data_IF_248090969530
#
_entry.id   IF_248090969530
#
_cell.length_a   1.000
_cell.length_b   1.000
_cell.length_c   1.000
_cell.angle_alpha   90.00
_cell.angle_beta   90.00
_cell.angle_gamma   90.00
#
_symmetry.space_group_name_H-M   'P 1'
#
loop_
_entity.id
_entity.type
_entity.pdbx_description
1 polymer ?
#
# COMPACT_ATOMS: atom_id res chain seq x y z
N UNK A 1 -16.23 -17.46 -72.47
CA UNK A 1 -15.09 -16.87 -71.29
C UNK A 1 -14.74 -15.83 -70.67
N UNK A 2 -15.34 -15.31 -69.93
CA UNK A 2 -15.76 -14.42 -68.82
C UNK A 2 -14.35 -14.68 -67.46
N UNK A 3 -13.45 -13.83 -68.20
CA UNK A 3 -12.54 -13.57 -65.95
C UNK A 3 -12.96 -12.93 -65.52
N UNK A 4 -13.27 -13.19 -64.64
CA UNK A 4 -13.96 -12.08 -63.54
C UNK A 4 -13.06 -11.27 -62.63
N UNK A 5 -13.14 -10.15 -63.00
CA UNK A 5 -12.01 -9.02 -62.44
C UNK A 5 -12.35 -9.05 -60.78
N UNK A 6 -12.00 -9.92 -59.86
CA UNK A 6 -12.21 -9.56 -58.48
C UNK A 6 -10.81 -9.02 -58.18
N UNK A 7 -11.07 -7.51 -58.48
CA UNK A 7 -9.89 -6.67 -57.78
C UNK A 7 -9.86 -6.44 -56.18
N UNK A 8 -8.67 -7.30 -55.48
CA UNK A 8 -8.75 -7.32 -54.20
C UNK A 8 -8.15 -5.78 -54.22
N UNK A 9 -8.80 -5.21 -53.12
CA UNK A 9 -8.62 -4.20 -52.82
C UNK A 9 -7.40 -4.17 -51.33
N UNK A 10 -6.48 -4.28 -51.78
CA UNK A 10 -5.33 -4.45 -50.68
C UNK A 10 -5.24 -2.78 -49.82
N UNK A 11 -6.24 -2.64 -48.93
CA UNK A 11 -5.20 -1.69 -47.39
C UNK A 11 -4.28 -1.80 -47.66
N UNK A 12 -3.49 -0.79 -47.98
CA UNK A 12 -2.33 -0.44 -46.69
C UNK A 12 -1.81 -1.01 -45.55
N UNK A 13 -1.38 -2.20 -45.90
CA UNK A 13 -1.16 -2.73 -44.38
C UNK A 13 0.30 -1.71 -43.49
N UNK A 14 -0.63 -0.87 -42.52
CA UNK A 14 0.47 0.05 -42.01
C UNK A 14 1.42 -0.54 -41.10
N UNK A 15 2.88 -0.59 -40.77
CA UNK A 15 3.58 -0.92 -39.87
C UNK A 15 3.25 0.09 -38.37
N UNK A 16 2.79 -0.93 -37.45
CA UNK A 16 2.14 -0.13 -36.05
C UNK A 16 3.41 0.03 -34.98
N UNK A 17 4.20 -1.13 -35.05
CA UNK A 17 5.28 -1.07 -33.84
C UNK A 17 6.83 -1.98 -34.35
N UNK A 18 7.27 -1.95 -34.12
CA UNK A 18 8.74 -2.67 -34.65
C UNK A 18 9.11 -3.47 -32.89
N UNK A 19 9.15 -4.76 -32.98
CA UNK A 19 9.67 -5.38 -31.58
C UNK A 19 11.25 -5.69 -31.42
N UNK A 20 11.80 -5.60 -30.50
CA UNK A 20 13.04 -6.88 -30.84
C UNK A 20 12.92 -7.63 -29.62
N UNK A 21 14.20 -8.28 -29.44
CA UNK A 21 14.93 -9.35 -28.81
C UNK A 21 13.99 -9.14 -26.85
N UNK A 22 13.65 -9.35 -26.11
CA UNK A 22 12.74 -9.73 -25.18
C UNK A 22 11.51 -9.01 -25.04
N UNK A 23 11.24 -8.58 -26.07
CA UNK A 23 9.90 -7.60 -26.30
C UNK A 23 9.02 -9.00 -26.04
N UNK A 24 7.59 -8.51 -25.56
CA UNK A 24 6.57 -9.58 -25.97
C UNK A 24 4.96 -9.02 -26.28
N UNK A 25 4.17 -10.15 -26.74
CA UNK A 25 2.69 -9.15 -27.55
C UNK A 25 1.99 -10.70 -27.55
N UNK A 26 0.67 -10.53 -27.90
CA UNK A 26 -0.49 -11.13 -27.36
C UNK A 26 -0.96 -11.32 -26.08
N UNK A 27 -0.26 -10.38 -25.11
CA UNK A 27 -0.71 -10.02 -23.63
C UNK A 27 -2.39 -10.01 -23.58
N UNK A 28 -3.15 -9.41 -24.12
CA UNK A 28 -4.47 -8.75 -23.95
C UNK A 28 -5.19 -10.31 -24.25
N UNK A 29 -4.95 -11.49 -25.14
CA UNK A 29 -5.18 -12.65 -25.28
C UNK A 29 -5.51 -13.21 -24.12
N UNK A 30 -4.70 -12.92 -22.63
CA UNK A 30 -4.92 -13.41 -21.39
C UNK A 30 -5.96 -13.32 -20.70
N UNK A 31 -6.12 -12.26 -20.44
CA UNK A 31 -6.63 -11.72 -19.91
C UNK A 31 -8.45 -11.79 -20.63
N UNK A 32 -8.33 -10.76 -21.57
CA UNK A 32 -9.38 -11.09 -22.31
C UNK A 32 -9.79 -12.04 -23.51
N UNK A 33 -11.44 -12.53 -23.17
CA UNK A 33 -11.65 -13.11 -25.20
C UNK A 33 -11.54 -11.97 -26.51
N UNK A 34 -10.39 -11.59 -26.83
CA UNK A 34 -10.58 -10.85 -27.90
C UNK A 34 -9.93 -11.48 -29.46
N UNK A 35 -10.54 -11.14 -30.67
CA UNK A 35 -9.67 -11.19 -31.69
C UNK A 35 -7.88 -10.31 -31.67
N UNK A 36 -7.30 -11.19 -32.06
CA UNK A 36 -5.66 -10.54 -32.73
C UNK A 36 -6.00 -9.08 -33.07
N UNK A 37 -5.44 -8.06 -32.43
CA UNK A 37 -5.72 -6.50 -32.95
C UNK A 37 -4.43 -6.17 -34.02
N UNK A 38 -3.10 -7.32 -34.31
CA UNK A 38 -2.57 -7.01 -35.22
C UNK A 38 -1.57 -8.10 -35.77
N UNK A 39 -1.14 -8.46 -36.93
CA UNK A 39 -0.66 -9.53 -37.63
C UNK A 39 1.06 -9.07 -37.23
N UNK A 40 1.93 -10.07 -36.21
CA UNK A 40 3.23 -10.08 -36.51
C UNK A 40 3.76 -11.04 -37.42
N UNK A 41 5.06 -10.24 -38.02
CA UNK A 41 5.90 -10.74 -38.91
C UNK A 41 7.03 -10.94 -38.63
N UNK A 42 8.25 -12.59 -38.50
CA UNK A 42 9.58 -12.03 -38.16
C UNK A 42 10.11 -11.64 -39.01
N UNK A 43 10.89 -10.38 -38.83
CA UNK A 43 12.10 -9.86 -40.17
C UNK A 43 13.35 -11.09 -40.26
N UNK A 44 13.79 -11.95 -38.70
CA UNK A 44 14.71 -12.71 -39.17
C UNK A 44 14.22 -14.15 -38.37
N UNK A 45 15.81 -15.12 -38.32
CA UNK A 45 15.01 -16.55 -37.98
C UNK A 45 15.12 -16.08 -36.00
N UNK A 46 13.81 -15.96 -35.71
CA UNK A 46 13.94 -16.02 -33.94
C UNK A 46 13.25 -17.07 -33.21
N UNK A 47 13.20 -17.44 -32.24
CA UNK A 47 12.70 -18.09 -31.16
C UNK A 47 11.73 -17.18 -30.17
N UNK A 48 10.96 -18.19 -29.81
CA UNK A 48 9.73 -17.63 -28.74
C UNK A 48 9.45 -18.47 -28.04
N UNK A 49 9.19 -17.82 -26.71
CA UNK A 49 8.16 -18.73 -25.18
C UNK A 49 7.03 -18.40 -25.54
N UNK A 50 6.34 -19.49 -25.57
CA UNK A 50 4.37 -19.08 -25.46
C UNK A 50 4.14 -19.71 -24.21
N UNK A 51 3.14 -18.96 -24.04
CA UNK A 51 2.46 -19.03 -22.36
C UNK A 51 0.69 -19.54 -22.91
N UNK A 52 0.35 -20.89 -23.17
CA UNK A 52 -1.07 -20.82 -23.16
C UNK A 52 -2.07 -20.32 -22.65
N UNK A 53 -3.16 -20.08 -23.03
CA UNK A 53 -4.50 -19.67 -22.10
C UNK A 53 -4.88 -20.09 -20.82
N UNK A 54 -4.79 -21.63 -21.22
CA UNK A 54 -5.22 -22.40 -19.98
C UNK A 54 -4.27 -22.56 -19.39
N UNK A 55 -3.21 -23.01 -19.71
CA UNK A 55 -1.98 -22.56 -18.43
C UNK A 55 -2.04 -21.63 -17.47
N UNK A 56 -1.92 -20.61 -18.12
CA UNK A 56 -2.21 -18.77 -17.11
C UNK A 56 -3.42 -19.25 -16.46
N UNK A 57 -4.22 -19.46 -17.23
CA UNK A 57 -5.63 -19.34 -16.46
C UNK A 57 -5.38 -20.03 -14.97
N UNK A 58 -4.95 -21.46 -14.95
CA UNK A 58 -4.78 -22.65 -14.16
C UNK A 58 -4.10 -22.16 -13.15
N UNK A 59 -2.32 -21.53 -13.43
CA UNK A 59 -1.88 -20.61 -12.18
C UNK A 59 -2.37 -19.97 -12.11
N UNK A 60 -2.70 -18.85 -12.89
CA UNK A 60 -3.58 -17.31 -11.88
C UNK A 60 -4.55 -17.87 -11.11
N UNK A 61 -5.29 -19.03 -11.34
CA UNK A 61 -6.47 -19.31 -10.54
C UNK A 61 -6.34 -19.52 -8.98
N UNK A 62 -4.59 -20.26 -9.02
CA UNK A 62 -4.08 -21.28 -8.36
C UNK A 62 -3.69 -20.07 -7.84
N UNK A 63 -2.43 -18.97 -7.99
CA UNK A 63 -2.46 -18.08 -6.78
C UNK A 63 -3.50 -17.78 -6.45
N UNK A 64 -4.37 -16.91 -7.41
CA UNK A 64 -5.28 -16.14 -6.71
C UNK A 64 -6.53 -16.67 -5.33
N UNK A 65 -6.38 -18.05 -5.87
CA UNK A 65 -7.15 -19.11 -4.77
C UNK A 65 -6.43 -19.00 -3.21
N UNK A 66 -5.19 -19.01 -3.71
CA UNK A 66 -4.14 -18.99 -2.20
C UNK A 66 -3.88 -17.90 -1.27
N UNK A 67 -3.54 -16.73 -2.39
CA UNK A 67 -3.69 -15.28 -1.46
C UNK A 67 -5.09 -14.87 -0.77
N UNK A 68 -6.06 -15.23 -1.92
CA UNK A 68 -7.39 -15.46 -0.68
C UNK A 68 -7.31 -16.00 0.62
N UNK A 69 -7.12 -17.19 0.47
CA UNK A 69 -7.24 -17.93 1.89
C UNK A 69 -5.87 -17.45 2.52
N UNK A 70 -5.02 -17.36 2.50
CA UNK A 70 -3.71 -16.84 3.11
C UNK A 70 -5.08 -15.22 3.90
N UNK A 71 -5.52 -14.51 3.48
CA UNK A 71 -6.05 -13.20 3.51
C UNK A 71 -7.27 -13.75 4.70
N UNK A 72 -7.99 -14.66 4.14
CA UNK A 72 -9.04 -15.08 4.81
C UNK A 72 -9.07 -15.67 6.52
N UNK A 73 -8.04 -16.71 6.03
CA UNK A 73 -7.67 -17.74 7.62
C UNK A 73 -6.70 -16.14 8.26
N UNK A 74 -6.41 -15.31 7.52
CA UNK A 74 -5.62 -14.26 8.79
C UNK A 74 -6.84 -13.53 9.33
N UNK A 75 -7.78 -13.37 8.74
CA UNK A 75 -9.02 -12.30 9.26
C UNK A 75 -9.74 -13.33 10.29
N UNK A 76 -9.72 -14.57 10.11
CA UNK A 76 -10.51 -15.65 11.03
C UNK A 76 -10.03 -15.93 11.95
N UNK A 77 -8.87 -15.79 12.39
CA UNK A 77 -8.13 -16.13 13.37
C UNK A 77 -8.17 -14.71 14.30
N UNK A 78 -7.86 -13.49 13.37
CA UNK A 78 -7.97 -12.16 14.24
C UNK A 78 -8.58 -12.08 15.16
N UNK A 79 -8.63 -11.73 16.58
CA UNK A 79 -9.01 -11.91 17.76
C UNK A 79 -10.20 -10.57 17.88
N UNK A 80 -9.94 -9.32 17.04
CA UNK A 80 -11.13 -8.65 17.05
C UNK A 80 -12.40 -8.95 16.08
N UNK A 81 -12.30 -9.77 14.88
CA UNK A 81 -13.07 -10.40 14.11
C UNK A 81 -13.65 -11.69 14.41
N UNK A 82 -13.08 -12.63 15.63
CA UNK A 82 -13.77 -13.52 15.93
C UNK A 82 -15.33 -13.47 15.82
N UNK A 83 -15.91 -12.63 16.40
CA UNK A 83 -17.77 -12.80 16.36
C UNK A 83 -18.37 -12.31 14.24
N UNK A 84 -17.43 -12.08 13.84
CA UNK A 84 -17.92 -11.77 12.48
C UNK A 84 -18.16 -13.14 11.72
N UNK A 85 -19.12 -13.07 11.13
CA UNK A 85 -19.52 -14.44 10.43
C UNK A 85 -19.02 -14.67 8.92
N UNK A 86 -18.56 -15.43 8.29
CA UNK A 86 -17.46 -16.27 7.26
C UNK A 86 -18.09 -15.27 6.21
N UNK A 87 -19.45 -14.59 5.89
CA UNK A 87 -19.83 -13.68 4.85
C UNK A 87 -18.86 -12.21 4.74
N UNK A 88 -18.97 -11.79 6.36
CA UNK A 88 -18.55 -10.25 6.37
C UNK A 88 -17.20 -10.51 6.40
N UNK A 89 -16.08 -11.90 6.76
CA UNK A 89 -14.88 -11.83 6.49
C UNK A 89 -14.39 -11.96 4.94
N UNK A 90 -15.63 -13.27 4.29
CA UNK A 90 -15.36 -12.99 2.60
C UNK A 90 -15.19 -11.37 1.96
N UNK A 91 -16.35 -10.76 2.15
CA UNK A 91 -16.14 -9.50 1.92
C UNK A 91 -14.78 -8.28 2.10
N UNK A 92 -14.12 -8.62 3.64
CA UNK A 92 -13.35 -7.76 3.93
C UNK A 92 -12.10 -8.85 3.47
N UNK A 93 -12.25 -10.02 3.30
CA UNK A 93 -10.58 -10.54 2.35
C UNK A 93 -11.05 -10.26 0.74
N UNK A 94 -12.15 -10.33 -0.21
CA UNK A 94 -12.07 -9.10 -1.23
C UNK A 94 -11.53 -8.04 -1.34
N UNK A 95 -11.68 -7.18 -0.45
CA UNK A 95 -11.25 -5.86 -0.50
C UNK A 95 -9.93 -5.43 -0.24
N UNK A 96 -9.51 -6.50 0.41
CA UNK A 96 -8.10 -6.63 0.96
C UNK A 96 -7.09 -6.68 -0.22
N UNK A 97 -5.41 -6.11 0.08
CA UNK A 97 -4.23 -6.35 -0.10
C UNK A 97 -2.89 -7.00 0.93
N UNK A 98 -2.36 -7.39 0.19
CA UNK A 98 -1.14 -8.26 0.74
C UNK A 98 0.07 -7.00 -0.02
N UNK A 99 0.51 -6.19 1.09
CA UNK A 99 2.09 -5.12 0.39
C UNK A 99 3.00 -6.13 1.46
N UNK A 100 3.88 -6.12 0.46
CA UNK A 100 5.63 -6.17 1.04
C UNK A 100 6.78 -5.25 1.24
N UNK A 101 7.57 -5.21 2.10
CA UNK A 101 8.46 -4.06 2.75
C UNK A 101 9.12 -4.78 2.98
N UNK A 102 10.93 -3.92 2.01
CA UNK A 102 12.21 -4.43 2.49
C UNK A 102 12.53 -3.90 3.62
N UNK A 103 13.09 -4.39 4.48
CA UNK A 103 13.55 -3.88 5.63
C UNK A 103 14.58 -2.62 6.04
N UNK A 104 14.33 -2.16 6.69
CA UNK A 104 14.57 -0.39 6.93
C UNK A 104 13.65 0.29 6.29
N UNK A 105 12.66 0.17 5.65
CA UNK A 105 12.08 1.14 4.44
C UNK A 105 11.22 1.50 5.16
N UNK A 106 10.78 3.52 4.80
CA UNK A 106 9.73 3.87 5.71
C UNK A 106 8.30 3.09 4.69
N UNK A 107 7.61 2.96 6.32
CA UNK A 107 6.35 2.09 5.08
C UNK A 107 5.04 3.81 5.00
N UNK A 108 4.84 4.27 5.76
CA UNK A 108 4.09 5.31 5.83
C UNK A 108 4.88 7.04 6.40
N UNK A 109 5.41 7.98 6.18
CA UNK A 109 5.86 9.18 6.45
C UNK A 109 4.67 10.07 7.28
N UNK A 110 3.58 10.26 6.62
CA UNK A 110 2.58 10.74 7.38
C UNK A 110 1.34 9.93 6.97
N UNK A 111 0.48 9.52 8.09
CA UNK A 111 -0.64 8.39 7.57
C UNK A 111 -1.33 9.15 6.83
N UNK A 112 -1.76 8.41 5.30
CA UNK A 112 -2.55 9.01 4.70
C UNK A 112 -3.92 9.23 5.14
N UNK A 113 -5.00 9.92 4.34
CA UNK A 113 -6.35 10.37 5.08
C UNK A 113 -7.16 9.22 5.51
N UNK A 114 -7.94 9.15 6.36
CA UNK A 114 -8.44 8.04 6.86
C UNK A 114 -8.66 6.87 6.50
N UNK A 115 -8.93 6.65 5.75
CA UNK A 115 -9.66 5.70 4.61
C UNK A 115 -9.15 3.98 4.54
N UNK A 116 -7.98 3.56 4.93
CA UNK A 116 -7.73 2.36 5.24
C UNK A 116 -7.24 1.95 6.57
N UNK A 117 -7.13 0.73 6.47
CA UNK A 117 -6.67 -0.28 7.57
C UNK A 117 -5.94 -0.70 7.29
N UNK A 118 -4.25 -0.85 8.43
CA UNK A 118 -3.12 -1.79 7.57
C UNK A 118 -3.08 -3.03 8.82
N UNK A 119 -3.10 -4.26 8.38
CA UNK A 119 -2.84 -5.41 9.41
C UNK A 119 -1.08 -5.98 8.95
N UNK A 120 -0.49 -5.94 10.32
CA UNK A 120 0.37 -6.83 10.09
C UNK A 120 0.47 -7.98 10.30
N UNK A 121 0.80 -8.98 8.45
CA UNK A 121 0.36 -10.30 8.79
C UNK A 121 1.65 -10.98 9.27
N UNK A 122 2.67 -10.26 8.58
CA UNK A 122 4.24 -10.99 9.11
C UNK A 122 5.22 -10.23 9.50
N UNK A 123 6.36 -10.26 10.19
CA UNK A 123 7.64 -9.20 10.79
C UNK A 123 7.22 -8.36 11.45
N UNK A 124 7.72 -6.96 11.75
CA UNK A 124 7.83 -5.89 12.47
C UNK A 124 8.12 -4.39 12.00
N UNK A 125 7.15 -3.64 12.43
CA UNK A 125 7.18 -2.38 11.81
C UNK A 125 7.56 -1.79 13.19
N UNK A 126 8.30 -0.40 13.06
CA UNK A 126 8.60 0.96 14.16
C UNK A 126 7.82 1.57 14.25
N UNK A 127 6.72 2.40 14.88
CA UNK A 127 5.97 3.42 14.60
C UNK A 127 6.71 4.40 15.05
N UNK A 128 7.29 5.37 14.49
CA UNK A 128 8.17 6.67 15.18
C UNK A 128 7.28 7.82 14.92
N UNK A 129 7.19 8.90 16.00
CA UNK A 129 6.50 9.89 15.86
C UNK A 129 7.61 11.25 16.63
N UNK A 130 8.01 12.20 15.33
CA UNK A 130 8.83 13.30 16.41
C UNK A 130 7.84 13.99 17.12
N UNK A 131 8.51 13.99 17.90
CA UNK A 131 8.12 14.64 19.79
C UNK A 131 9.14 16.06 19.78
N UNK A 132 8.26 17.53 20.08
CA UNK A 132 9.00 18.86 20.23
C UNK A 132 8.69 18.60 21.81
N UNK A 133 9.68 18.68 22.10
CA UNK A 133 10.12 18.76 23.79
C UNK A 133 10.80 20.18 23.87
N UNK A 134 10.10 21.04 25.33
CA UNK A 134 10.52 22.75 25.75
C UNK A 134 11.31 22.15 26.87
N UNK A 135 12.72 22.65 27.02
CA UNK A 135 13.94 22.24 28.00
C UNK A 135 13.61 23.58 28.84
N UNK A 136 14.05 23.28 30.16
CA UNK A 136 13.86 24.27 31.46
C UNK A 136 15.57 23.85 31.98
N UNK A 137 16.12 25.20 31.99
CA UNK A 137 17.50 25.11 32.42
C UNK A 137 16.85 25.33 34.26
N UNK A 138 17.71 24.18 35.42
CA UNK A 138 17.40 24.64 36.65
C UNK A 138 18.61 24.93 37.55
N UNK A 139 19.26 25.65 38.09
CA UNK A 139 19.86 25.95 39.06
C UNK A 139 21.02 24.68 39.40
N UNK A 140 21.84 24.39 39.27
CA UNK A 140 22.79 23.34 39.60
C UNK A 140 23.17 22.76 38.56
N UNK A 141 22.61 22.78 37.65
CA UNK A 141 22.71 22.30 35.67
C UNK A 141 22.45 20.88 35.47
N UNK A 142 21.19 20.72 36.08
CA UNK A 142 20.07 19.89 35.89
C UNK A 142 19.31 20.60 34.69
N UNK A 143 19.05 19.79 33.70
CA UNK A 143 18.20 20.14 32.63
C UNK A 143 16.50 19.40 33.14
N UNK A 144 15.18 20.20 32.79
CA UNK A 144 14.01 19.67 32.90
C UNK A 144 13.60 19.33 31.10
N UNK A 145 12.89 18.67 31.03
CA UNK A 145 12.41 18.01 29.38
C UNK A 145 10.73 17.79 29.72
N UNK A 146 10.08 18.89 28.90
CA UNK A 146 8.73 19.21 28.76
C UNK A 146 8.09 18.88 27.48
N UNK A 147 7.03 17.69 27.22
CA UNK A 147 6.41 17.82 26.46
C UNK A 147 5.69 18.32 25.83
N UNK A 148 5.20 19.30 24.76
CA UNK A 148 4.10 20.33 24.64
C UNK A 148 2.74 19.16 24.73
N UNK A 149 2.24 20.22 25.19
CA UNK A 149 1.14 19.17 24.92
C UNK A 149 -0.04 19.57 23.82
N UNK A 150 -0.30 18.40 23.02
CA UNK A 150 -0.87 18.36 22.02
C UNK A 150 -2.17 18.76 22.06
N UNK A 151 -2.92 19.73 21.51
CA UNK A 151 -4.58 19.60 21.44
C UNK A 151 -5.39 18.84 20.52
N UNK A 152 -4.47 17.59 19.89
CA UNK A 152 -5.42 17.23 19.19
C UNK A 152 -5.22 15.67 19.72
N UNK A 153 -4.72 15.13 20.53
CA UNK A 153 -4.68 13.80 21.66
C UNK A 153 -4.42 13.82 22.79
N UNK A 154 -4.73 14.17 24.00
CA UNK A 154 -4.06 14.47 25.18
C UNK A 154 -3.95 12.90 25.89
N UNK A 155 -4.83 11.84 25.39
CA UNK A 155 -4.28 10.79 25.83
C UNK A 155 -2.96 10.04 25.44
N UNK A 156 -2.46 10.48 24.29
CA UNK A 156 -1.24 10.06 23.92
C UNK A 156 -0.24 9.42 24.82
N UNK A 157 -0.18 9.74 26.06
CA UNK A 157 1.24 9.59 26.90
C UNK A 157 0.73 8.11 27.92
N UNK A 158 -0.33 8.17 28.30
CA UNK A 158 -1.44 7.17 28.88
C UNK A 158 -0.39 5.80 28.18
N UNK A 159 -0.07 5.66 26.92
CA UNK A 159 -0.40 4.73 26.73
C UNK A 159 1.58 4.23 26.59
N UNK A 160 2.25 5.37 26.67
CA UNK A 160 3.67 5.46 26.79
C UNK A 160 4.02 5.26 28.47
N UNK A 161 3.45 5.11 29.02
CA UNK A 161 3.71 5.13 30.37
C UNK A 161 4.30 6.25 31.35
N UNK A 162 3.91 7.30 30.72
CA UNK A 162 4.93 8.53 31.28
C UNK A 162 3.63 8.44 31.97
N UNK A 163 4.15 9.02 33.03
CA UNK A 163 3.01 9.88 34.54
C UNK A 163 3.41 11.36 33.68
N UNK A 164 2.37 11.84 33.14
CA UNK A 164 1.90 12.96 33.28
C UNK A 164 1.49 14.28 34.50
N UNK A 165 2.40 14.58 35.32
CA UNK A 165 2.37 16.22 36.01
C UNK A 165 1.66 16.82 35.51
N UNK A 166 0.53 16.99 35.89
CA UNK A 166 -0.44 18.23 35.40
C UNK A 166 -0.43 19.40 35.87
N UNK A 167 0.07 19.99 34.97
CA UNK A 167 1.13 21.39 35.22
C UNK A 167 -0.26 22.70 35.50
N UNK A 168 -1.39 22.27 35.28
CA UNK A 168 -2.73 23.30 35.84
C UNK A 168 -3.51 23.40 36.98
N UNK A 169 -2.10 23.06 38.09
CA UNK A 169 -1.99 23.67 38.93
C UNK A 169 -1.03 24.63 39.03
N UNK A 170 -0.05 25.69 38.21
CA UNK A 170 0.84 26.60 38.25
C UNK A 170 0.49 26.88 37.27
N UNK A 171 -1.05 28.12 37.85
CA UNK A 171 -1.32 29.33 36.71
C UNK A 171 -1.01 30.28 37.93
N UNK A 172 -0.45 31.71 37.51
CA UNK A 172 -0.41 32.54 38.65
C UNK A 172 -0.07 32.84 40.05
N UNK A 173 1.33 33.30 40.26
CA UNK A 173 1.82 34.12 41.47
C UNK A 173 2.81 34.69 41.42
N UNK A 174 3.66 35.03 40.07
CA UNK A 174 4.71 36.09 40.28
C UNK A 174 4.26 37.12 39.21
N UNK A 175 3.33 38.05 40.06
CA UNK A 175 2.84 39.50 39.75
C UNK A 175 2.89 40.37 40.68
N UNK A 176 3.41 40.45 41.87
CA UNK A 176 3.75 41.14 42.54
C UNK A 176 5.21 42.44 42.41
N UNK A 177 4.43 43.32 41.51
CA UNK A 177 5.05 44.73 41.68
C UNK A 177 5.70 45.26 42.82
N UNK A 178 7.41 44.71 42.13
CA UNK A 178 8.47 46.07 42.63
C UNK A 178 8.22 47.45 42.12
N UNK A 179 7.45 47.91 43.01
CA UNK A 179 7.10 49.66 43.06
C UNK A 179 8.39 50.34 43.61
N UNK A 180 9.43 50.85 43.36
CA UNK A 180 9.67 52.03 43.81
C UNK A 180 9.40 52.69 44.80
N UNK A 181 10.52 53.05 46.03
CA UNK A 181 10.94 54.17 46.76
C UNK A 181 11.70 53.63 47.87
#
# INVERSE_FOLDING_TARGET
>A
MEEDQTTLNLEKTKIVTELREGSSFGELALIHECKKRATIVSKEMSELLVVHKEDFEVVMKKMTEQDWEIRHNFFKQFKYMQSWSDSKISIITESSSIEEFSPNTVIFRNFPKKDHVYFIVTGQCKVVQDIELYEKKLFQGYNEYYLKRSHSNPDLFRDLGAECKDESLYHDNDNQEFTER
#
